data_IF_708237170095
#
_entry.id   IF_708237170095
#
_cell.length_a   1.000
_cell.length_b   1.000
_cell.length_c   1.000
_cell.angle_alpha   90.00
_cell.angle_beta   90.00
_cell.angle_gamma   90.00
#
_symmetry.space_group_name_H-M   'P 1'
#
loop_
_entity.id
_entity.type
_entity.pdbx_description
1 polymer ?
#
# COMPACT_ATOMS: atom_id res chain seq x y z
N UNK A 1 6.63 1.47 -13.45
CA UNK A 1 5.24 1.70 -12.92
C UNK A 1 5.28 2.07 -10.99
N UNK A 2 4.80 3.30 -10.49
CA UNK A 2 4.92 3.87 -9.16
C UNK A 2 4.28 2.76 -8.03
N UNK A 3 5.21 2.83 -7.20
CA UNK A 3 4.29 2.21 -5.70
C UNK A 3 2.75 2.93 -5.03
N UNK A 4 2.29 2.69 -4.76
CA UNK A 4 0.98 3.46 -4.11
C UNK A 4 1.15 4.74 -3.24
N UNK A 5 2.93 4.85 -2.95
CA UNK A 5 3.30 5.95 -1.83
C UNK A 5 4.77 5.51 -2.24
N UNK A 6 5.48 6.72 -2.07
CA UNK A 6 6.52 6.89 -1.79
C UNK A 6 7.06 6.89 -0.12
N UNK A 7 7.66 5.97 0.15
CA UNK A 7 7.80 5.89 2.34
C UNK A 7 8.93 6.22 2.14
N UNK A 8 9.09 7.24 3.11
CA UNK A 8 10.41 7.46 3.98
C UNK A 8 10.53 7.57 5.08
N UNK A 9 11.32 6.81 6.19
CA UNK A 9 11.48 6.54 7.46
C UNK A 9 11.63 8.67 8.04
N UNK A 10 11.09 9.20 8.62
CA UNK A 10 11.01 9.93 9.68
C UNK A 10 11.96 10.05 10.57
N UNK A 11 12.06 9.02 11.76
CA UNK A 11 12.70 8.77 12.57
C UNK A 11 11.87 8.51 13.71
N UNK A 12 12.00 8.04 14.86
CA UNK A 12 11.21 7.13 15.80
C UNK A 12 10.12 6.27 15.87
N UNK A 13 10.14 5.61 14.73
CA UNK A 13 9.23 4.35 14.34
C UNK A 13 8.23 5.06 13.51
N UNK A 14 8.54 6.36 12.79
CA UNK A 14 7.60 7.22 11.80
C UNK A 14 7.91 6.91 10.60
N UNK A 15 7.16 7.33 10.27
CA UNK A 15 7.26 7.11 8.21
C UNK A 15 6.35 8.62 7.84
N UNK A 16 6.75 8.97 6.70
CA UNK A 16 5.99 9.62 5.91
C UNK A 16 5.86 9.02 4.21
N UNK A 17 4.37 9.57 4.10
CA UNK A 17 3.90 8.50 2.79
C UNK A 17 3.56 9.95 2.23
N UNK A 18 3.81 9.61 0.48
CA UNK A 18 3.41 10.93 -0.40
C UNK A 18 2.98 10.06 -1.33
N UNK A 19 1.71 10.22 -1.60
CA UNK A 19 0.76 9.39 -2.73
C UNK A 19 0.84 10.51 -3.69
N UNK A 20 1.78 11.26 -4.17
CA UNK A 20 1.56 12.64 -5.06
C UNK A 20 1.20 13.85 -4.86
N UNK A 21 1.03 14.68 -5.76
CA UNK A 21 0.16 16.24 -5.46
C UNK A 21 -1.13 15.78 -5.58
N UNK A 22 -1.73 14.84 -6.02
CA UNK A 22 -3.42 14.54 -5.73
C UNK A 22 -4.05 13.94 -4.24
N UNK A 23 -2.52 13.44 -4.50
CA UNK A 23 -3.52 13.05 -3.10
C UNK A 23 -2.88 13.32 -1.62
N UNK A 24 -1.81 13.71 -1.67
CA UNK A 24 -0.88 14.95 -1.15
C UNK A 24 -0.07 13.63 0.06
N UNK A 25 0.44 13.79 1.13
CA UNK A 25 1.47 13.30 2.22
C UNK A 25 0.61 13.30 3.23
N UNK A 26 1.51 11.93 4.28
CA UNK A 26 0.75 12.33 5.27
C UNK A 26 2.05 11.58 6.60
N UNK A 27 2.21 11.72 7.61
CA UNK A 27 2.96 10.30 8.81
C UNK A 27 1.99 9.72 8.99
N UNK A 28 3.26 8.39 9.09
CA UNK A 28 2.09 7.10 9.82
C UNK A 28 2.96 6.63 10.91
N UNK A 29 2.70 6.20 11.98
CA UNK A 29 3.65 5.12 13.19
C UNK A 29 3.15 3.83 13.49
N UNK A 30 4.34 3.49 13.40
CA UNK A 30 4.18 1.83 14.10
C UNK A 30 3.68 1.78 14.94
N UNK A 31 2.50 1.68 15.59
CA UNK A 31 1.45 1.23 16.40
C UNK A 31 1.84 0.03 17.20
N UNK A 32 1.90 -0.87 16.45
CA UNK A 32 1.77 -2.25 16.49
C UNK A 32 2.87 -3.28 16.26
N UNK A 33 3.67 -3.61 16.59
CA UNK A 33 4.95 -4.50 15.94
C UNK A 33 4.76 -5.93 17.00
N UNK A 34 4.35 -6.87 16.23
CA UNK A 34 4.67 -8.21 16.47
C UNK A 34 5.42 -8.93 15.81
N UNK A 35 6.22 -9.36 15.66
CA UNK A 35 7.26 -9.71 14.74
C UNK A 35 7.17 -11.38 13.82
N UNK A 36 6.41 -11.80 12.67
CA UNK A 36 6.31 -12.72 12.21
C UNK A 36 4.95 -13.00 11.76
N UNK A 37 4.03 -11.69 12.81
CA UNK A 37 2.05 -12.28 12.69
C UNK A 37 1.84 -10.71 12.49
N UNK A 38 1.96 -9.52 12.73
CA UNK A 38 1.07 -8.75 12.89
C UNK A 38 2.08 -7.56 12.66
N UNK A 39 1.79 -6.17 12.09
CA UNK A 39 2.10 -4.89 12.23
C UNK A 39 0.89 -3.99 11.43
N UNK A 40 0.81 -3.04 12.41
CA UNK A 40 -0.32 -2.17 12.08
C UNK A 40 0.23 -0.68 12.63
N UNK A 41 0.16 0.47 11.52
CA UNK A 41 0.16 1.70 11.34
C UNK A 41 -1.28 3.04 11.42
N UNK A 42 -0.96 3.54 12.08
CA UNK A 42 -1.82 4.53 12.77
C UNK A 42 -1.13 6.05 11.91
N UNK A 43 -2.14 6.45 11.41
CA UNK A 43 -1.62 8.27 10.95
C UNK A 43 -1.86 9.18 12.08
N UNK A 44 -0.15 9.89 11.82
CA UNK A 44 -0.24 11.28 12.71
C UNK A 44 -1.03 12.84 12.53
N UNK A 45 -1.71 12.87 13.31
CA UNK A 45 -2.67 13.63 12.47
C UNK A 45 -4.19 14.03 11.59
N UNK A 46 -4.66 15.22 11.16
CA UNK A 46 -5.99 14.89 10.77
C UNK A 46 -5.63 14.82 8.90
N UNK A 47 -6.06 14.92 7.88
CA UNK A 47 -6.21 14.81 6.41
C UNK A 47 -5.52 13.85 6.06
N UNK A 48 -4.88 12.60 6.93
CA UNK A 48 -4.18 11.65 6.15
C UNK A 48 -5.28 10.48 5.29
N UNK A 49 -4.84 10.31 4.08
CA UNK A 49 -5.77 9.73 2.67
C UNK A 49 -5.84 8.30 3.75
N UNK A 50 -5.12 7.30 4.35
CA UNK A 50 -5.45 5.85 4.71
C UNK A 50 -4.71 7.08 6.64
N UNK A 51 -6.58 6.38 7.46
CA UNK A 51 -6.02 6.38 8.90
C UNK A 51 -4.90 5.45 9.45
N UNK A 52 -4.93 4.42 9.17
CA UNK A 52 -4.48 2.83 9.71
C UNK A 52 -4.02 2.08 8.68
N UNK A 53 -3.52 1.16 8.66
CA UNK A 53 -3.09 0.29 7.78
C UNK A 53 -2.85 -0.94 8.55
N UNK A 54 -2.77 -1.91 8.56
CA UNK A 54 -1.88 -3.20 9.07
C UNK A 54 -1.71 -4.27 8.19
N UNK A 55 -0.84 -5.19 8.60
CA UNK A 55 -0.75 -6.53 7.56
C UNK A 55 -0.58 -7.93 8.91
N UNK A 56 -1.13 -9.26 8.14
CA UNK A 56 -1.36 -10.15 9.14
C UNK A 56 -0.55 -11.28 8.26
N UNK A 57 0.17 -11.70 9.14
CA UNK A 57 1.01 -13.03 8.71
C UNK A 57 -0.08 -14.12 9.13
N UNK A 58 -0.44 -14.92 8.70
CA UNK A 58 -0.98 -16.70 8.94
C UNK A 58 -0.43 -17.78 8.55
N UNK A 59 -0.01 -18.41 9.05
CA UNK A 59 0.14 -20.22 8.48
C UNK A 59 -0.89 -20.73 7.69
N UNK A 60 -0.81 -20.91 6.03
CA UNK A 60 -1.63 -21.18 4.97
C UNK A 60 -1.99 -22.99 5.35
N UNK A 61 -3.53 -23.10 5.38
CA UNK A 61 -3.25 -24.62 5.34
C UNK A 61 -2.45 -25.69 4.50
N UNK A 62 -2.17 -26.91 4.85
CA UNK A 62 -1.51 -27.90 3.65
C UNK A 62 -0.32 -27.46 3.76
N UNK A 63 0.57 -26.46 4.48
CA UNK A 63 1.89 -26.14 4.48
C UNK A 63 1.86 -25.32 3.44
N UNK A 64 1.69 -24.39 2.69
CA UNK A 64 1.60 -23.91 1.79
C UNK A 64 1.74 -23.14 1.82
N UNK A 65 3.03 -22.27 2.68
CA UNK A 65 3.67 -21.28 3.07
C UNK A 65 2.44 -20.38 3.96
N UNK A 66 2.52 -18.67 4.02
CA UNK A 66 1.87 -17.97 4.50
C UNK A 66 1.03 -17.25 3.64
N UNK A 67 -0.18 -16.75 4.54
CA UNK A 67 -1.48 -15.98 4.12
C UNK A 67 -1.06 -14.94 4.51
N UNK A 68 -1.03 -13.60 3.59
CA UNK A 68 -0.48 -12.13 3.89
C UNK A 68 -1.80 -12.00 3.71
N UNK A 69 -2.59 -10.72 4.79
CA UNK A 69 -3.78 -10.03 4.89
C UNK A 69 -3.59 -8.31 5.05
N UNK A 70 -3.77 -7.34 4.00
CA UNK A 70 -3.46 -6.13 4.11
C UNK A 70 -4.59 -5.48 4.11
N UNK A 71 -4.88 -4.69 5.35
CA UNK A 71 -6.28 -4.03 5.58
C UNK A 71 -5.82 -2.85 5.69
N UNK A 72 -6.60 -1.51 5.31
CA UNK A 72 -6.34 -0.16 5.43
C UNK A 72 -7.70 0.68 5.74
N UNK A 73 -7.91 1.25 6.41
CA UNK A 73 -8.67 2.43 6.75
C UNK A 73 -8.62 3.42 5.84
N UNK A 74 -9.74 4.09 4.89
CA UNK A 74 -9.28 4.96 4.25
C UNK A 74 -10.26 6.10 5.28
N UNK A 75 -9.84 7.56 5.59
CA UNK A 75 -10.41 8.61 5.92
C UNK A 75 -9.81 10.03 5.08
N UNK A 76 -10.73 10.20 4.16
CA UNK A 76 -10.16 11.09 3.48
C UNK A 76 -10.78 12.49 3.72
N UNK A 77 -10.07 13.53 3.78
CA UNK A 77 -10.28 14.86 4.11
C UNK A 77 -11.39 15.56 2.99
N UNK A 78 -12.47 16.16 3.43
CA UNK A 78 -13.44 16.70 2.51
C UNK A 78 -13.00 16.90 1.00
N UNK A 79 -12.31 18.22 1.11
CA UNK A 79 -11.86 18.23 0.15
C UNK A 79 -11.03 17.24 -1.16
N UNK A 80 -10.55 15.94 -0.39
CA UNK A 80 -10.04 14.94 -1.28
C UNK A 80 -10.93 13.68 -1.60
N UNK A 81 -12.37 13.88 -1.38
CA UNK A 81 -13.19 12.99 -1.15
C UNK A 81 -13.43 13.12 -2.96
N UNK A 82 -13.66 14.30 -3.78
CA UNK A 82 -13.93 14.82 -5.03
C UNK A 82 -12.47 14.21 -6.07
N UNK A 83 -11.13 14.33 -5.42
CA UNK A 83 -10.29 13.66 -6.07
C UNK A 83 -9.86 12.10 -5.95
N UNK A 84 -10.25 11.58 -4.92
CA UNK A 84 -10.26 10.12 -4.82
C UNK A 84 -11.78 9.61 -6.11
N UNK A 85 -12.93 9.94 -6.05
CA UNK A 85 -13.76 9.89 -6.93
C UNK A 85 -13.21 10.10 -8.23
N UNK A 86 -12.95 10.98 -8.79
CA UNK A 86 -12.47 11.32 -10.39
C UNK A 86 -11.44 10.09 -10.42
N UNK A 87 -10.46 9.45 -9.56
CA UNK A 87 -9.45 8.77 -9.67
C UNK A 87 -9.74 7.48 -9.78
N UNK A 88 -11.13 6.97 -9.33
CA UNK A 88 -11.71 5.48 -9.11
C UNK A 88 -12.49 5.61 -10.72
N UNK A 89 -12.84 6.36 -11.25
CA UNK A 89 -13.59 6.78 -12.46
C UNK A 89 -12.59 6.51 -13.21
N UNK A 90 -10.89 6.49 -13.60
CA UNK A 90 -10.53 6.76 -14.29
C UNK A 90 -9.39 5.84 -14.13
N UNK A 91 -9.43 4.81 -13.64
CA UNK A 91 -8.69 3.42 -13.66
C UNK A 91 -8.27 2.80 -12.11
N UNK A 92 -8.62 3.34 -11.09
CA UNK A 92 -8.09 2.72 -9.77
C UNK A 92 -9.14 3.09 -8.50
N UNK A 93 -9.50 1.71 -8.12
CA UNK A 93 -10.55 1.76 -7.04
C UNK A 93 -9.15 1.62 -5.81
N UNK A 94 -9.17 1.59 -4.73
CA UNK A 94 -8.17 1.31 -3.30
C UNK A 94 -7.97 -0.20 -3.23
N UNK A 95 -8.79 -0.86 -3.71
CA UNK A 95 -9.05 -2.79 -3.39
C UNK A 95 -7.66 -3.35 -4.81
N UNK A 96 -7.89 -2.85 -5.84
CA UNK A 96 -7.02 -2.63 -7.29
C UNK A 96 -5.56 -2.43 -6.39
N UNK A 97 -5.37 -1.28 -5.63
CA UNK A 97 -3.99 -0.68 -5.22
C UNK A 97 -3.65 -1.84 -3.96
N UNK A 98 -4.37 -2.27 -2.85
CA UNK A 98 -4.04 -2.81 -2.36
C UNK A 98 -3.80 -4.45 -2.84
N UNK A 99 -4.15 -4.84 -3.98
CA UNK A 99 -4.54 -6.26 -4.30
C UNK A 99 -2.68 -6.12 -5.26
N UNK A 100 -2.41 -5.26 -5.94
CA UNK A 100 -1.57 -5.04 -6.40
C UNK A 100 -0.05 -4.97 -5.74
N UNK A 101 -0.41 -3.95 -4.41
CA UNK A 101 0.63 -4.51 -3.61
C UNK A 101 0.99 -5.35 -2.93
N UNK A 102 0.16 -6.34 -2.84
CA UNK A 102 -0.24 -7.96 -2.29
C UNK A 102 0.35 -8.73 -3.46
N UNK A 103 0.25 -8.85 -4.49
CA UNK A 103 0.59 -9.12 -5.68
C UNK A 103 2.17 -9.13 -5.69
N UNK A 104 3.12 -7.62 -5.56
CA UNK A 104 4.26 -7.39 -5.37
C UNK A 104 5.12 -7.80 -4.77
N UNK A 105 4.74 -7.63 -3.70
CA UNK A 105 4.95 -8.19 -2.46
C UNK A 105 5.23 -9.69 -2.11
N UNK A 106 4.20 -10.63 -2.76
CA UNK A 106 4.30 -11.63 -3.11
C UNK A 106 5.47 -12.02 -4.04
N UNK A 107 5.85 -11.49 -5.15
CA UNK A 107 6.43 -12.00 -6.13
C UNK A 107 8.12 -11.63 -5.48
N UNK A 108 8.16 -9.99 -4.83
CA UNK A 108 9.50 -10.05 -3.96
C UNK A 108 10.19 -11.14 -2.89
N UNK A 109 9.50 -11.57 -1.86
CA UNK A 109 9.58 -12.17 -1.21
C UNK A 109 9.45 -13.91 -1.77
N UNK A 110 9.24 -14.19 -2.96
CA UNK A 110 8.76 -15.69 -3.58
C UNK A 110 10.20 -15.55 -3.88
N UNK A 111 10.95 -14.56 -4.75
CA UNK A 111 11.65 -14.76 -6.04
C UNK A 111 12.77 -13.42 -5.60
N UNK A 112 12.98 -12.85 -4.87
CA UNK A 112 13.68 -11.30 -4.63
C UNK A 112 13.55 -10.46 -5.56
N UNK A 113 12.42 -10.49 -6.47
CA UNK A 113 12.10 -9.18 -7.20
C UNK A 113 11.01 -8.77 -7.73
N UNK A 114 10.68 -7.44 -7.88
CA UNK A 114 9.30 -6.77 -8.20
C UNK A 114 9.07 -7.14 -9.92
N UNK A 115 8.59 -7.84 -10.63
CA UNK A 115 8.36 -7.76 -11.82
C UNK A 115 8.35 -6.46 -12.38
N UNK A 116 8.62 -6.22 -13.47
CA UNK A 116 8.78 -4.72 -14.12
C UNK A 116 8.60 -5.23 -15.64
N UNK A 117 8.30 -4.59 -16.44
CA UNK A 117 8.03 -4.29 -18.04
C UNK A 117 8.73 -3.15 -18.56
N UNK A 118 9.29 -2.13 -17.73
CA UNK A 118 9.69 -1.52 -17.92
C UNK A 118 10.92 -1.32 -19.24
N UNK A 119 11.84 -2.50 -19.43
CA UNK A 119 12.47 -2.58 -20.38
C UNK A 119 11.40 -3.61 -21.55
N UNK A 120 10.71 -3.88 -21.85
CA UNK A 120 9.98 -4.89 -22.76
C UNK A 120 9.57 -4.10 -24.17
N UNK A 121 10.39 -3.90 -25.21
CA UNK A 121 10.00 -3.19 -26.48
C UNK A 121 8.46 -4.23 -26.52
N UNK A 122 8.11 -4.97 -26.39
CA UNK A 122 6.57 -5.46 -26.50
C UNK A 122 5.82 -5.17 -25.70
N UNK A 123 6.22 -4.38 -24.29
CA UNK A 123 4.85 -4.13 -23.20
C UNK A 123 4.08 -3.49 -23.70
N UNK A 124 2.26 -4.09 -24.01
CA UNK A 124 1.66 -3.16 -23.63
C UNK A 124 1.60 -2.87 -22.40
N UNK A 125 1.17 -1.57 -22.10
CA UNK A 125 0.79 -1.18 -21.06
C UNK A 125 -0.44 -1.37 -20.63
N UNK A 126 0.04 -2.14 -18.94
CA UNK A 126 -1.18 -2.51 -18.23
C UNK A 126 -2.39 -2.12 -18.39
N UNK A 127 -3.28 -2.44 -18.91
CA UNK A 127 -4.48 -1.53 -19.04
C UNK A 127 -5.16 -1.13 -17.39
N UNK A 128 -4.32 -2.20 -16.21
CA UNK A 128 -5.12 -1.71 -15.07
C UNK A 128 -4.52 -0.80 -13.74
#
# INVERSE_FOLDING_TARGET
MAPFADVQPTGDGQTRWNAGPNLGSWDMRLADDQPGEFMRWEAQGGGALIREASVRFRPAGGNRGTVVVLRASLDPPGGMLGRIATQMLGNTLPAALASKSLHYFKALVQTGEIPTTERQPAARPDPR
#
